data_IF_608141329999
#
_entry.id   IF_608141329999
#
_cell.length_a   1.000
_cell.length_b   1.000
_cell.length_c   1.000
_cell.angle_alpha   90.00
_cell.angle_beta   90.00
_cell.angle_gamma   90.00
#
_symmetry.space_group_name_H-M   'P 1'
#
loop_
_entity.id
_entity.type
_entity.pdbx_description
1 polymer ?
#
# COMPACT_ATOMS: atom_id res chain seq x y z
N UNK A 1 -12.37 13.88 -0.94
CA UNK A 1 -12.22 12.20 -0.79
C UNK A 1 -11.22 11.36 -0.23
N UNK A 2 -11.65 10.61 0.92
CA UNK A 2 -10.27 9.84 0.96
C UNK A 2 -10.08 8.78 0.56
N UNK A 3 -9.58 7.47 0.38
CA UNK A 3 -9.30 6.39 0.19
C UNK A 3 -7.88 5.84 1.20
N UNK A 4 -8.43 4.88 1.16
CA UNK A 4 -7.56 4.10 2.34
C UNK A 4 -7.42 2.68 1.49
N UNK A 5 -5.88 2.49 1.39
CA UNK A 5 -5.28 1.61 0.72
C UNK A 5 -4.80 0.80 1.91
N UNK A 6 -4.79 -0.82 2.35
CA UNK A 6 -3.86 -1.66 3.08
C UNK A 6 -3.21 -2.11 2.29
N UNK A 7 -1.86 -2.01 2.18
CA UNK A 7 -0.97 -2.34 1.20
C UNK A 7 -0.01 -3.44 2.37
N UNK A 8 -0.72 -5.26 2.10
CA UNK A 8 0.09 -6.35 2.69
C UNK A 8 0.94 -7.03 1.55
N UNK A 9 1.24 -6.47 0.67
CA UNK A 9 2.20 -6.85 -0.66
C UNK A 9 1.69 -7.87 -1.25
N UNK A 10 0.14 -8.69 -1.46
CA UNK A 10 -0.45 -9.37 -1.98
C UNK A 10 -1.44 -9.29 -2.03
N UNK A 11 -1.88 -10.08 -3.11
CA UNK A 11 -3.25 -10.81 -3.18
C UNK A 11 -3.97 -11.58 -1.93
N UNK A 12 -4.15 -11.10 -0.83
CA UNK A 12 -4.05 -12.23 0.46
C UNK A 12 -5.77 -13.22 0.52
N UNK A 13 -6.68 -12.08 -0.34
CA UNK A 13 -8.07 -12.44 -0.10
C UNK A 13 -8.27 -14.17 -1.38
N UNK A 14 -6.90 -13.89 -2.52
CA UNK A 14 -7.21 -14.74 -3.26
C UNK A 14 -6.29 -15.82 -3.62
N UNK A 15 -6.02 -16.13 -2.26
CA UNK A 15 -4.88 -17.10 -1.47
C UNK A 15 -3.29 -16.47 -2.04
N UNK A 16 -3.07 -15.18 -1.97
CA UNK A 16 -1.70 -14.91 -1.99
C UNK A 16 -0.85 -15.05 -3.10
N UNK A 17 -1.90 -14.21 -4.16
CA UNK A 17 -0.43 -14.25 -5.70
C UNK A 17 0.16 -12.53 -5.02
N UNK A 18 1.11 -12.12 -6.11
CA UNK A 18 1.97 -11.00 -6.05
C UNK A 18 1.24 -9.96 -6.27
N UNK A 19 0.90 -8.58 -5.68
CA UNK A 19 0.64 -7.20 -5.95
C UNK A 19 1.83 -6.93 -6.43
N UNK A 20 1.11 -5.23 -6.83
CA UNK A 20 2.13 -4.57 -8.24
C UNK A 20 2.72 -3.73 -6.76
N UNK A 21 3.04 -4.41 -5.44
CA UNK A 21 3.85 -3.92 -4.82
C UNK A 21 5.04 -4.71 -3.93
N UNK A 22 4.32 -6.35 -4.53
CA UNK A 22 5.09 -7.22 -3.65
C UNK A 22 7.01 -7.00 -3.79
N UNK A 23 7.37 -7.10 -2.70
CA UNK A 23 8.94 -6.98 -3.20
C UNK A 23 9.76 -7.62 -4.34
N UNK A 24 10.50 -7.85 -4.90
CA UNK A 24 11.44 -8.53 -6.34
C UNK A 24 12.39 -9.90 -5.00
N UNK A 25 12.22 -10.87 -5.81
CA UNK A 25 11.69 -12.26 -5.32
C UNK A 25 11.69 -12.61 -4.74
N UNK A 26 10.51 -12.33 -3.84
CA UNK A 26 9.92 -12.83 -2.90
C UNK A 26 8.64 -14.16 -3.45
N UNK A 27 8.99 -15.12 -3.58
CA UNK A 27 8.21 -16.13 -4.07
C UNK A 27 6.38 -15.57 -3.38
N UNK A 28 5.60 -16.00 -4.23
CA UNK A 28 3.76 -15.94 -4.05
C UNK A 28 3.86 -17.51 -4.84
N UNK A 29 2.19 -17.56 -4.98
CA UNK A 29 1.25 -18.80 -5.43
C UNK A 29 1.65 -18.71 -6.38
N UNK A 30 1.61 -17.35 -7.20
CA UNK A 30 1.80 -17.10 -8.72
C UNK A 30 2.88 -17.12 -9.22
N UNK A 31 3.92 -16.57 -8.45
CA UNK A 31 5.28 -16.70 -9.26
C UNK A 31 5.95 -17.49 -7.87
N UNK A 32 6.45 -18.80 -7.52
CA UNK A 32 6.98 -19.18 -7.25
C UNK A 32 8.30 -19.43 -6.91
N UNK A 33 8.97 -18.54 -7.97
CA UNK A 33 10.54 -18.29 -7.91
C UNK A 33 10.95 -16.95 -7.87
N UNK A 34 10.10 -16.22 -6.90
CA UNK A 34 10.04 -14.81 -6.88
C UNK A 34 9.59 -13.84 -7.72
N UNK A 35 9.24 -12.90 -7.27
CA UNK A 35 8.57 -11.49 -8.06
C UNK A 35 9.59 -11.56 -8.60
N UNK A 36 9.49 -10.88 -10.08
CA UNK A 36 10.72 -10.43 -11.12
C UNK A 36 10.05 -9.15 -11.96
N UNK A 37 8.98 -8.53 -11.41
CA UNK A 37 8.47 -7.01 -11.43
C UNK A 37 8.76 -6.00 -10.22
N UNK A 38 9.32 -4.84 -10.69
CA UNK A 38 10.27 -3.92 -9.91
C UNK A 38 8.45 -3.22 -9.35
N UNK A 39 8.10 -3.35 -7.70
CA UNK A 39 7.29 -2.79 -7.47
C UNK A 39 7.10 -1.75 -7.54
N UNK A 40 5.86 -0.86 -7.59
CA UNK A 40 5.65 0.71 -7.52
C UNK A 40 5.83 1.10 -5.93
N UNK A 41 6.23 2.35 -5.69
CA UNK A 41 5.81 3.41 -4.85
C UNK A 41 4.67 3.94 -4.26
N UNK A 42 3.63 3.71 -3.85
CA UNK A 42 2.53 4.24 -3.69
C UNK A 42 2.22 5.45 -3.62
N UNK A 43 3.06 5.78 -2.56
CA UNK A 43 3.13 7.20 -2.07
C UNK A 43 4.13 8.05 -3.39
N UNK A 44 4.31 7.94 -3.92
CA UNK A 44 4.99 8.56 -4.93
C UNK A 44 4.21 8.69 -5.98
N UNK A 45 3.61 7.40 -6.51
CA UNK A 45 2.21 7.31 -7.48
C UNK A 45 0.99 8.70 -7.34
N UNK A 46 0.45 8.59 -5.93
CA UNK A 46 -0.66 9.19 -5.63
C UNK A 46 0.08 10.95 -5.46
N UNK A 47 1.00 10.87 -5.17
CA UNK A 47 1.56 12.51 -5.47
C UNK A 47 2.46 13.05 -6.88
N UNK A 48 2.41 12.07 -7.99
CA UNK A 48 2.35 12.68 -9.35
C UNK A 48 0.80 12.45 -9.99
N UNK A 49 0.32 12.33 -9.19
CA UNK A 49 -1.10 12.22 -9.75
C UNK A 49 -2.09 13.36 -8.90
N UNK A 50 -1.13 14.33 -8.29
CA UNK A 50 -2.20 15.48 -7.45
C UNK A 50 -2.27 14.91 -6.48
N UNK A 51 -2.31 14.30 -5.62
CA UNK A 51 -3.17 14.23 -4.04
C UNK A 51 -1.99 15.15 -3.48
N UNK A 52 -2.74 15.40 -3.02
CA UNK A 52 -2.70 17.18 -1.89
C UNK A 52 -2.44 16.87 -0.94
N UNK A 53 -2.63 15.33 0.05
CA UNK A 53 -2.21 15.12 1.43
C UNK A 53 -1.95 13.80 1.64
N UNK A 54 -1.03 13.29 1.53
CA UNK A 54 -0.45 11.55 1.75
C UNK A 54 -0.13 11.54 3.12
N UNK A 55 -0.71 10.30 3.67
CA UNK A 55 -0.18 10.06 4.97
C UNK A 55 0.27 8.50 4.78
N UNK A 56 1.15 8.08 5.31
CA UNK A 56 1.52 6.10 5.41
C UNK A 56 1.83 6.28 7.31
N UNK A 57 1.08 5.45 7.14
CA UNK A 57 1.10 4.80 8.90
C UNK A 57 1.39 2.89 8.99
N UNK A 58 1.61 2.85 9.83
CA UNK A 58 2.19 1.28 10.01
C UNK A 58 0.48 1.54 11.00
N UNK A 59 0.35 -0.27 10.46
CA UNK A 59 -0.88 -1.20 11.38
C UNK A 59 -1.05 -1.10 12.61
N UNK A 60 0.73 -1.13 13.46
CA UNK A 60 0.66 -2.00 14.68
C UNK A 60 0.89 -0.49 15.45
N UNK A 61 0.78 0.68 14.99
CA UNK A 61 0.83 1.99 15.65
C UNK A 61 -0.55 2.32 15.61
N UNK A 62 -1.40 2.04 16.17
CA UNK A 62 -3.15 2.62 16.41
C UNK A 62 -3.50 3.99 16.33
N UNK A 63 -2.21 4.52 17.31
CA UNK A 63 -2.35 5.60 17.51
C UNK A 63 -2.03 6.97 16.44
N UNK A 64 -1.25 6.67 15.72
CA UNK A 64 -0.84 7.01 14.04
C UNK A 64 -1.47 7.14 13.44
N UNK A 65 -2.26 5.80 13.49
CA UNK A 65 -3.30 5.04 12.39
C UNK A 65 -4.31 5.83 12.28
N UNK A 66 -4.98 6.07 13.66
CA UNK A 66 -5.78 7.24 13.86
C UNK A 66 -5.58 8.50 13.48
N UNK A 67 -4.61 9.34 13.77
CA UNK A 67 -4.79 10.54 13.65
C UNK A 67 -4.26 10.74 12.02
N UNK A 68 -3.78 9.73 11.36
CA UNK A 68 -3.69 9.65 10.17
C UNK A 68 -4.84 9.23 9.02
N UNK A 69 -6.26 8.75 9.75
CA UNK A 69 -7.22 8.85 9.36
C UNK A 69 -8.34 9.98 9.62
N UNK A 70 -8.27 10.27 11.03
CA UNK A 70 -8.68 11.68 11.07
C UNK A 70 -8.21 13.09 10.54
N UNK A 71 -7.12 13.18 10.31
CA UNK A 71 -6.28 14.31 9.18
C UNK A 71 -6.49 14.14 8.17
N UNK A 72 -6.35 12.81 7.28
CA UNK A 72 -7.31 12.86 5.86
C UNK A 72 -9.08 12.52 5.63
N UNK A 73 -9.43 12.66 6.73
CA UNK A 73 -11.10 13.30 6.51
C UNK A 73 -11.22 14.02 6.56
N UNK A 74 -11.13 15.51 7.39
CA UNK A 74 -10.92 16.72 7.23
C UNK A 74 -10.21 17.45 6.77
N UNK A 75 -9.27 16.79 5.96
CA UNK A 75 -8.48 17.60 4.46
C UNK A 75 -9.42 18.15 3.42
N UNK A 76 -9.67 19.38 2.92
CA UNK A 76 -10.03 19.85 1.94
C UNK A 76 -9.56 19.97 0.59
#
# INVERSE_FOLDING_TARGET
>A
MTYIVADNENYALTTGQASPTTPIDIPTKSTPAGNQITPFNPIELVKAAGCRNVVDAVDKDIKNLTQAIVSAIQHQ
#
